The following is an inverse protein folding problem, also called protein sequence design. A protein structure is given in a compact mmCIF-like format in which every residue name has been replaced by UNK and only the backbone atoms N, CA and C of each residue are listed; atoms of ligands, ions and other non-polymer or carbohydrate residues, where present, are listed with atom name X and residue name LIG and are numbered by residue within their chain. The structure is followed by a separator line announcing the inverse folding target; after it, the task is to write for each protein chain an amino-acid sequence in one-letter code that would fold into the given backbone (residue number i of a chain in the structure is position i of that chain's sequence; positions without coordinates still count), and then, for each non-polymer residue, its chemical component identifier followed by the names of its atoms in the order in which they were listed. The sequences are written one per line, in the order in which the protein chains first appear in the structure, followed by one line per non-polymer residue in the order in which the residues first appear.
data_IF_165161816136
#
_entry.id   IF_165161816136
#
_cell.length_a   1.000
_cell.length_b   1.000
_cell.length_c   1.000
_cell.angle_alpha   90.00
_cell.angle_beta   90.00
_cell.angle_gamma   90.00
#
_symmetry.space_group_name_H-M   'P 1'
#
loop_
_entity.id
_entity.type
_entity.pdbx_description
1 polymer ?
#
# COMPACT_ATOMS: atom_id res chain seq x y z
N UNK A 1 9.91 10.93 -64.37
CA UNK A 1 10.89 9.99 -63.32
C UNK A 1 10.38 10.73 -62.43
N UNK A 2 9.05 10.47 -61.15
CA UNK A 2 8.19 11.25 -60.31
C UNK A 2 8.99 10.30 -59.00
N UNK A 3 9.68 10.41 -58.20
CA UNK A 3 10.22 10.03 -57.01
C UNK A 3 8.69 10.09 -55.77
N UNK A 4 8.54 9.63 -55.52
CA UNK A 4 7.48 9.86 -54.43
C UNK A 4 8.32 9.67 -52.75
N UNK A 5 8.33 10.23 -52.69
CA UNK A 5 8.54 10.14 -51.12
C UNK A 5 7.56 9.79 -50.34
N UNK A 6 7.84 8.34 -49.39
CA UNK A 6 7.09 8.32 -48.63
C UNK A 6 7.83 8.59 -47.15
N UNK A 7 6.44 9.38 -46.18
CA UNK A 7 6.43 9.87 -45.15
C UNK A 7 5.95 9.28 -44.26
N UNK A 8 7.44 8.41 -43.88
CA UNK A 8 6.84 7.54 -42.43
C UNK A 8 6.49 8.51 -40.93
N UNK A 9 5.14 8.87 -40.49
CA UNK A 9 4.57 9.35 -39.54
C UNK A 9 4.74 8.49 -38.23
N UNK A 10 5.63 8.49 -37.40
CA UNK A 10 5.65 7.75 -36.06
C UNK A 10 4.83 7.96 -35.49
N UNK A 11 3.45 7.66 -34.94
CA UNK A 11 2.95 8.34 -33.67
C UNK A 11 3.72 7.38 -32.48
N UNK A 12 4.22 8.32 -32.09
CA UNK A 12 4.68 7.86 -30.34
C UNK A 12 3.56 8.66 -29.76
N UNK A 13 3.04 7.17 -29.25
CA UNK A 13 1.85 7.02 -28.43
C UNK A 13 2.67 7.31 -26.84
N UNK A 14 2.26 8.71 -26.36
CA UNK A 14 2.79 9.23 -24.89
C UNK A 14 1.61 8.44 -23.93
N UNK A 15 2.13 7.31 -23.22
CA UNK A 15 1.29 6.94 -22.27
C UNK A 15 2.25 7.46 -21.34
N UNK A 16 1.40 9.10 -21.01
CA UNK A 16 1.78 9.68 -19.69
C UNK A 16 0.78 8.94 -18.50
N UNK A 17 1.87 8.26 -17.62
CA UNK A 17 1.18 7.84 -16.49
C UNK A 17 0.23 8.51 -15.56
N UNK A 18 -0.90 7.83 -15.48
CA UNK A 18 -2.18 8.31 -14.65
C UNK A 18 -1.56 8.75 -13.67
N UNK A 19 -1.16 10.04 -13.00
CA UNK A 19 -1.15 10.52 -11.81
C UNK A 19 -2.54 10.59 -11.07
N UNK A 20 -2.39 9.35 -10.23
CA UNK A 20 -3.50 9.21 -9.49
C UNK A 20 -3.71 10.72 -8.45
N UNK A 21 -4.86 11.81 -8.74
CA UNK A 21 -4.99 12.98 -8.07
C UNK A 21 -4.79 12.28 -6.41
N UNK A 22 -3.53 13.22 -5.45
CA UNK A 22 -3.25 12.60 -4.28
C UNK A 22 -4.12 13.83 -3.72
N UNK A 23 -5.03 13.18 -2.84
CA UNK A 23 -5.96 13.85 -2.20
C UNK A 23 -5.08 14.42 -0.69
N UNK A 24 -4.98 15.58 -0.52
CA UNK A 24 -5.22 16.28 0.88
C UNK A 24 -3.81 15.27 1.42
N UNK A 25 -3.69 14.50 2.24
CA UNK A 25 -3.11 13.87 2.72
C UNK A 25 -1.15 13.47 2.35
N UNK A 26 -1.03 13.26 1.48
CA UNK A 26 0.11 13.33 0.82
C UNK A 26 0.47 14.35 0.51
N UNK A 27 2.08 14.28 0.14
CA UNK A 27 2.71 15.80 0.48
C UNK A 27 2.65 15.13 -1.53
N UNK A 28 2.68 16.18 -2.24
CA UNK A 28 2.82 16.16 -3.78
C UNK A 28 4.49 15.45 -4.39
N UNK A 29 5.44 15.44 -3.29
CA UNK A 29 6.74 15.22 -3.42
C UNK A 29 7.17 14.09 -2.64
N UNK A 30 5.88 12.79 -2.22
CA UNK A 30 6.46 11.99 -1.79
C UNK A 30 6.96 10.75 -2.87
N UNK A 31 8.02 10.10 -2.61
CA UNK A 31 8.84 9.26 -3.28
C UNK A 31 7.62 8.26 -3.73
N UNK A 32 7.32 7.36 -4.40
CA UNK A 32 6.78 6.12 -5.06
C UNK A 32 8.18 4.89 -4.54
N UNK A 33 7.77 4.13 -3.90
CA UNK A 33 8.98 2.85 -3.39
C UNK A 33 8.17 1.35 -4.00
N UNK A 34 9.09 1.19 -5.42
CA UNK A 34 8.49 -0.52 -5.75
C UNK A 34 9.50 -1.46 -5.24
N UNK A 35 9.08 -2.33 -4.71
CA UNK A 35 9.16 -3.68 -4.47
C UNK A 35 9.05 -4.76 -5.10
N UNK A 36 9.93 -6.12 -5.17
CA UNK A 36 9.55 -7.52 -5.82
C UNK A 36 10.34 -8.01 -4.87
N UNK A 37 9.88 -9.19 -4.67
CA UNK A 37 9.97 -10.74 -3.53
C UNK A 37 9.66 -11.76 -4.69
N UNK A 38 10.59 -12.85 -4.46
CA UNK A 38 10.49 -13.96 -5.26
C UNK A 38 10.31 -15.02 -3.47
N UNK A 39 9.27 -15.84 -3.40
CA UNK A 39 9.13 -16.40 -1.90
C UNK A 39 8.58 -17.44 -2.86
N UNK A 40 9.59 -18.55 -2.87
CA UNK A 40 9.82 -20.05 -3.66
C UNK A 40 9.28 -19.34 -5.29
N UNK A 41 8.13 -20.06 -5.57
CA UNK A 41 8.01 -19.55 -7.26
C UNK A 41 6.95 -18.30 -7.37
N UNK A 42 6.75 -17.64 -6.32
CA UNK A 42 5.26 -17.13 -6.03
C UNK A 42 6.43 -15.45 -6.07
N UNK A 43 5.76 -15.05 -6.65
CA UNK A 43 5.78 -13.32 -6.99
C UNK A 43 5.13 -12.40 -6.65
N UNK A 44 5.69 -11.38 -5.35
CA UNK A 44 4.55 -10.63 -4.77
C UNK A 44 5.32 -9.20 -5.17
N UNK A 45 4.50 -8.40 -5.67
CA UNK A 45 5.27 -6.87 -5.99
C UNK A 45 4.25 -6.46 -4.37
N UNK A 46 4.87 -4.96 -4.29
CA UNK A 46 4.18 -3.87 -3.14
C UNK A 46 4.77 -2.73 -4.00
N UNK A 47 4.03 -1.29 -4.41
CA UNK A 47 4.09 -0.35 -5.05
C UNK A 47 3.86 0.21 -3.95
N UNK A 48 4.12 1.42 -3.44
CA UNK A 48 3.46 2.24 -2.43
C UNK A 48 4.17 3.64 -2.62
N UNK A 49 3.11 4.96 -1.96
CA UNK A 49 3.51 6.15 -2.37
C UNK A 49 4.29 6.38 0.02
N UNK A 50 5.93 6.82 0.03
CA UNK A 50 6.27 7.29 1.40
C UNK A 50 5.70 8.03 1.81
N UNK A 51 4.31 8.36 1.88
CA UNK A 51 3.72 10.04 2.20
C UNK A 51 4.51 10.15 3.61
N UNK A 52 4.66 11.39 4.40
CA UNK A 52 4.91 12.08 5.70
C UNK A 52 3.87 12.21 6.41
N UNK A 53 4.08 12.02 7.95
CA UNK A 53 3.36 12.10 9.05
C UNK A 53 2.79 13.25 9.28
N UNK A 54 3.20 14.04 8.57
CA UNK A 54 3.13 15.54 9.15
C UNK A 54 3.81 16.12 10.79
N UNK A 55 4.94 15.51 10.30
CA UNK A 55 5.92 15.59 12.26
C UNK A 55 4.36 15.51 13.38
N UNK A 56 3.54 14.46 12.95
CA UNK A 56 3.11 13.68 14.09
C UNK A 56 1.86 14.62 14.20
N UNK A 57 1.23 15.72 13.79
CA UNK A 57 0.05 16.33 13.62
C UNK A 57 -1.42 15.10 12.97
N UNK A 58 -1.31 14.41 11.94
CA UNK A 58 -2.13 13.24 11.85
C UNK A 58 -2.32 12.75 13.04
N UNK A 59 -1.08 11.95 13.92
CA UNK A 59 -1.98 11.15 14.98
C UNK A 59 -2.42 11.90 15.64
N UNK A 60 -2.07 13.40 16.10
CA UNK A 60 -2.53 14.17 17.35
C UNK A 60 -3.86 14.57 17.00
N UNK A 61 -4.17 14.96 15.59
CA UNK A 61 -5.81 14.82 15.05
C UNK A 61 -6.55 13.57 15.39
N UNK A 62 -6.41 12.03 14.97
CA UNK A 62 -6.86 11.12 15.40
C UNK A 62 -7.13 10.69 16.30
N UNK A 63 -6.31 11.42 17.87
CA UNK A 63 -6.24 10.70 19.11
C UNK A 63 -7.17 11.83 19.91
N UNK A 64 -7.38 13.29 19.41
CA UNK A 64 -7.99 14.66 19.92
C UNK A 64 -9.32 13.68 20.27
N UNK A 65 -9.57 14.07 21.71
CA UNK A 65 -11.21 13.96 22.11
C UNK A 65 -12.07 14.14 22.00
N UNK A 66 -12.35 15.64 21.40
CA UNK A 66 -13.28 15.99 20.81
C UNK A 66 -13.29 15.89 19.21
N UNK A 67 -12.49 15.93 18.79
CA UNK A 67 -12.78 15.56 17.11
C UNK A 67 -12.08 14.58 16.11
N UNK A 68 -10.89 13.52 17.01
CA UNK A 68 -10.70 13.03 16.71
C UNK A 68 -11.35 11.51 16.34
N UNK A 69 -12.87 10.85 16.43
CA UNK A 69 -13.60 10.41 15.88
C UNK A 69 -14.39 10.43 14.58
N UNK A 70 -14.34 11.66 14.13
CA UNK A 70 -14.42 13.06 12.81
C UNK A 70 -13.24 12.42 11.91
N UNK A 71 -12.29 12.52 12.78
CA UNK A 71 -10.82 12.64 11.91
C UNK A 71 -10.53 11.34 11.44
N UNK A 72 -11.11 10.24 12.27
CA UNK A 72 -10.49 8.85 11.81
C UNK A 72 -11.66 8.47 10.67
N UNK A 73 -13.33 8.62 11.03
CA UNK A 73 -14.52 8.40 10.22
C UNK A 73 -14.03 9.33 8.59
N UNK A 74 -13.49 10.74 8.95
CA UNK A 74 -12.88 11.26 7.93
C UNK A 74 -12.20 10.56 6.87
N UNK A 75 -11.06 9.74 7.06
CA UNK A 75 -9.82 9.65 7.05
C UNK A 75 -10.18 7.75 6.14
N UNK A 76 -10.48 7.38 7.00
CA UNK A 76 -11.39 6.06 6.15
C UNK A 76 -12.31 6.30 5.05
N UNK A 77 -13.34 6.93 4.91
CA UNK A 77 -14.07 7.21 3.88
C UNK A 77 -13.32 7.76 2.99
N UNK A 78 -12.21 8.47 3.35
CA UNK A 78 -11.40 8.76 2.12
C UNK A 78 -9.90 7.88 1.28
N UNK A 79 -9.68 6.89 2.50
CA UNK A 79 -8.81 5.66 2.24
C UNK A 79 -8.95 5.14 1.00
N UNK A 80 -9.94 4.22 0.65
CA UNK A 80 -10.42 3.62 -0.82
C UNK A 80 -10.39 4.65 -1.83
N UNK A 81 -10.01 5.69 -1.62
CA UNK A 81 -10.55 6.72 -2.88
C UNK A 81 -9.11 7.42 -3.00
N UNK A 82 -8.15 7.49 -2.04
CA UNK A 82 -6.72 7.78 -2.54
C UNK A 82 -6.12 6.38 -1.76
N UNK A 83 -5.45 5.66 -2.17
CA UNK A 83 -4.96 4.40 -1.99
C UNK A 83 -3.78 4.52 -1.95
N UNK A 84 -2.68 4.22 -1.43
CA UNK A 84 -1.62 4.07 -1.00
C UNK A 84 -0.34 3.69 -1.74
N UNK A 85 -0.88 2.44 -2.00
CA UNK A 85 -0.15 1.64 -2.82
C UNK A 85 -0.90 0.42 -3.91
N UNK A 86 -0.04 -0.56 -4.19
CA UNK A 86 -0.95 -1.87 -4.74
C UNK A 86 -0.04 -2.97 -4.18
N UNK A 87 -0.74 -4.10 -3.98
CA UNK A 87 0.29 -5.28 -3.59
C UNK A 87 0.04 -6.19 -5.34
N UNK A 88 0.45 -7.03 -5.72
CA UNK A 88 0.41 -7.71 -6.79
C UNK A 88 1.20 -8.89 -6.40
N UNK A 89 -0.01 -10.44 -6.54
CA UNK A 89 0.12 -11.61 -5.92
C UNK A 89 0.35 -12.83 -7.71
N UNK A 90 1.28 -13.20 -7.90
CA UNK A 90 1.07 -14.65 -8.62
C UNK A 90 0.35 -15.68 -7.96
N UNK A 91 0.31 -15.89 -6.98
CA UNK A 91 -0.24 -16.82 -5.83
C UNK A 91 -1.40 -16.58 -5.06
N UNK A 92 -2.47 -17.30 -4.63
CA UNK A 92 -3.15 -17.08 -3.45
C UNK A 92 -2.01 -16.92 -2.21
N UNK A 93 -2.17 -15.89 -1.48
CA UNK A 93 -1.28 -15.53 0.24
C UNK A 93 -2.36 -16.20 1.00
N UNK A 94 -1.74 -16.28 2.51
CA UNK A 94 -2.20 -16.72 3.16
C UNK A 94 -1.49 -15.11 4.12
N UNK A 95 -2.46 -14.64 5.05
CA UNK A 95 -2.33 -13.44 5.74
C UNK A 95 -2.56 -13.44 7.28
N UNK A 96 -2.10 -14.65 8.26
CA UNK A 96 -2.57 -15.24 8.87
C UNK A 96 -3.68 -16.15 8.79
N UNK A 97 -4.84 -16.06 8.88
CA UNK A 97 -6.02 -16.42 9.11
C UNK A 97 -7.02 -16.02 7.60
N UNK A 98 -6.33 -15.26 6.78
CA UNK A 98 -6.66 -14.16 5.85
C UNK A 98 -6.40 -14.94 4.66
N UNK A 99 -7.16 -15.38 3.86
CA UNK A 99 -7.14 -15.99 2.81
C UNK A 99 -6.94 -14.53 1.38
N UNK A 100 -6.22 -14.12 0.72
CA UNK A 100 -6.26 -13.20 -0.10
C UNK A 100 -5.71 -13.83 -1.90
N UNK A 101 -6.54 -14.19 -2.43
CA UNK A 101 -6.27 -14.55 -3.66
C UNK A 101 -5.60 -13.51 -4.56
N UNK A 102 -4.63 -14.80 -5.55
CA UNK A 102 -4.21 -14.28 -7.00
C UNK A 102 -4.38 -13.02 -7.39
N UNK A 103 -3.86 -12.21 -7.17
CA UNK A 103 -4.30 -11.01 -8.16
C UNK A 103 -3.77 -9.36 -8.05
N UNK A 104 -4.05 -8.46 -8.63
CA UNK A 104 -3.36 -6.80 -7.86
C UNK A 104 -4.72 -6.57 -7.25
N UNK A 105 -4.49 -5.87 -6.21
CA UNK A 105 -4.95 -5.13 -4.83
C UNK A 105 -4.13 -3.54 -4.79
N UNK A 106 -5.48 -2.93 -4.43
CA UNK A 106 -4.84 -1.41 -3.83
C UNK A 106 -5.10 -1.36 -2.29
N UNK A 107 -3.98 -0.85 -1.65
CA UNK A 107 -3.76 -1.02 -0.62
C UNK A 107 -3.69 0.46 0.49
N UNK A 108 -4.22 0.66 1.15
CA UNK A 108 -4.51 1.34 2.27
C UNK A 108 -5.15 1.45 3.45
N UNK A 109 -4.92 2.16 4.49
CA UNK A 109 -5.27 1.82 5.90
C UNK A 109 -6.73 2.33 6.59
N UNK A 110 -7.01 1.72 7.24
CA UNK A 110 -8.24 2.42 8.03
C UNK A 110 -7.89 2.58 9.38
N UNK A 111 -8.78 3.08 10.69
CA UNK A 111 -8.48 3.34 12.00
C UNK A 111 -9.50 2.64 12.49
N UNK A 112 -9.65 2.30 13.82
CA UNK A 112 -10.81 2.06 14.55
C UNK A 112 -11.07 3.15 15.62
N UNK A 113 -12.42 2.91 16.04
CA UNK A 113 -12.31 3.45 17.44
C UNK A 113 -11.28 3.33 18.62
N UNK A 114 -11.40 2.23 18.61
CA UNK A 114 -9.95 1.84 19.55
C UNK A 114 -7.84 1.91 19.09
N UNK A 115 -8.23 2.84 18.18
CA UNK A 115 -6.93 3.41 17.24
C UNK A 115 -6.45 2.08 17.05
N UNK A 116 -7.03 1.10 17.03
CA UNK A 116 -6.14 -0.21 15.99
C UNK A 116 -6.23 0.12 14.38
N UNK A 117 -5.15 -0.06 13.59
CA UNK A 117 -5.06 0.21 12.69
C UNK A 117 -5.09 -1.07 11.85
N UNK A 118 -5.96 -1.22 10.63
CA UNK A 118 -5.74 -2.26 9.56
C UNK A 118 -5.22 -1.71 8.23
N UNK A 119 -4.73 -2.80 7.83
CA UNK A 119 -4.49 -2.56 6.00
C UNK A 119 -5.59 -3.51 5.66
N UNK A 120 -6.11 -2.78 4.47
CA UNK A 120 -6.46 -2.89 3.49
C UNK A 120 -6.16 -3.42 2.12
N UNK A 121 -6.86 -4.83 1.51
CA UNK A 121 -6.32 -4.96 -0.15
C UNK A 121 -7.52 -4.81 -0.66
N UNK A 122 -7.76 -3.74 -1.04
CA UNK A 122 -8.84 -3.91 -1.76
C UNK A 122 -8.75 -4.50 -3.55
N UNK A 123 -9.16 -5.71 -4.02
CA UNK A 123 -9.77 -6.19 -5.29
C UNK A 123 -10.94 -5.68 -6.09
N UNK A 124 -11.51 -5.97 -7.36
CA UNK A 124 -12.55 -5.35 -7.62
C UNK A 124 -13.91 -5.54 -6.82
N UNK A 125 -13.89 -6.56 -6.38
CA UNK A 125 -15.37 -7.07 -5.97
C UNK A 125 -15.54 -7.16 -4.22
N UNK A 126 -13.93 -7.41 -3.48
CA UNK A 126 -13.77 -7.66 -2.15
C UNK A 126 -12.90 -7.27 -1.73
N UNK A 127 -12.90 -6.53 -0.49
CA UNK A 127 -12.05 -5.98 -0.01
C UNK A 127 -11.60 -6.86 1.03
N UNK A 128 -10.36 -7.17 1.56
CA UNK A 128 -9.48 -8.12 2.49
C UNK A 128 -8.51 -7.09 3.63
N UNK A 129 -9.59 -7.57 4.62
CA UNK A 129 -8.63 -6.63 5.68
C UNK A 129 -8.51 -7.43 6.65
N UNK A 130 -6.85 -7.02 7.60
CA UNK A 130 -5.98 -7.34 8.40
C UNK A 130 -5.80 -6.13 9.45
N UNK A 131 -6.38 -6.59 10.72
CA UNK A 131 -6.05 -5.74 11.66
C UNK A 131 -4.48 -5.84 11.62
N UNK A 132 -4.00 -4.88 12.25
CA UNK A 132 -1.96 -4.59 11.90
C UNK A 132 -1.98 -4.76 13.77
N UNK A 133 -0.83 -5.94 14.37
CA UNK A 133 -0.95 -5.85 15.45
C UNK A 133 0.79 -4.63 15.31
N UNK A 134 0.84 -3.59 15.77
CA UNK A 134 1.72 -2.21 16.18
C UNK A 134 2.23 -2.43 17.60
N UNK A 135 3.57 -2.23 17.74
CA UNK A 135 4.14 -2.09 18.67
C UNK A 135 4.69 -0.77 18.94
N UNK A 136 5.41 -0.11 19.78
CA UNK A 136 6.38 1.08 19.80
C UNK A 136 7.72 1.10 19.53
N UNK A 137 7.72 1.72 18.87
CA UNK A 137 9.78 1.85 18.40
C UNK A 137 10.06 2.58 18.85
N UNK A 138 11.87 1.95 18.90
CA UNK A 138 12.47 3.18 19.50
C UNK A 138 13.00 4.43 18.31
N UNK A 139 12.82 3.95 17.00
CA UNK A 139 13.25 4.72 15.92
C UNK A 139 11.63 5.28 16.08
N UNK A 140 11.38 6.93 15.56
CA UNK A 140 10.59 7.49 14.84
C UNK A 140 10.66 7.69 13.24
N UNK A 141 9.75 6.76 12.53
CA UNK A 141 9.68 7.41 11.11
C UNK A 141 9.30 8.32 10.68
N UNK A 142 9.54 8.87 10.21
CA UNK A 142 9.05 10.59 9.21
C UNK A 142 8.34 10.38 7.99
N UNK A 143 8.45 9.02 7.62
CA UNK A 143 8.15 9.10 6.35
C UNK A 143 6.91 7.45 6.72
N UNK A 144 5.83 7.04 6.11
CA UNK A 144 5.61 5.89 5.58
C UNK A 144 6.39 4.98 5.66
N UNK A 145 6.74 3.62 5.99
CA UNK A 145 7.48 2.82 5.49
C UNK A 145 6.81 1.66 5.35
N UNK A 146 7.11 0.92 4.00
CA UNK A 146 6.64 -0.99 3.89
C UNK A 146 7.77 -1.54 3.77
N UNK A 147 8.56 -2.18 4.32
CA UNK A 147 9.32 -3.23 3.76
C UNK A 147 8.92 -4.11 3.13
N UNK A 148 8.56 -4.53 2.07
CA UNK A 148 8.56 -5.95 1.73
C UNK A 148 9.64 -7.02 1.90
N UNK A 149 9.91 -7.77 2.03
CA UNK A 149 11.09 -8.90 2.72
C UNK A 149 10.68 -10.76 1.97
N UNK A 150 11.46 -11.24 1.49
CA UNK A 150 11.45 -12.73 1.55
C UNK A 150 12.08 -13.24 3.19
N UNK A 151 11.09 -14.05 3.68
CA UNK A 151 10.52 -14.95 4.73
C UNK A 151 11.58 -15.53 4.39
N UNK A 152 11.30 -16.70 5.87
CA UNK A 152 11.95 -17.81 5.82
C UNK A 152 10.83 -19.09 5.45
N UNK A 153 11.33 -20.37 5.02
CA UNK A 153 10.47 -21.14 4.70
C UNK A 153 9.26 -20.89 3.37
N UNK A 154 9.74 -20.39 2.06
CA UNK A 154 9.60 -19.50 1.06
C UNK A 154 8.29 -18.49 1.57
N UNK A 155 8.07 -18.06 2.65
CA UNK A 155 7.11 -16.93 3.29
C UNK A 155 7.71 -15.65 2.34
N UNK A 156 6.98 -14.59 2.50
CA UNK A 156 7.29 -13.20 2.75
C UNK A 156 6.40 -12.51 3.82
N UNK A 157 6.99 -11.12 4.14
CA UNK A 157 6.49 -10.43 4.78
C UNK A 157 6.69 -8.67 4.21
N UNK A 158 5.70 -8.16 5.08
CA UNK A 158 5.54 -6.81 4.98
C UNK A 158 5.79 -6.12 6.28
N UNK A 159 7.12 -5.08 6.20
CA UNK A 159 7.46 -4.69 7.65
C UNK A 159 6.57 -3.26 7.40
N UNK A 160 5.72 -2.65 8.68
CA UNK A 160 5.33 -1.55 8.10
C UNK A 160 5.47 -0.89 9.51
N UNK A 161 6.23 0.99 9.31
CA UNK A 161 6.16 1.10 10.21
C UNK A 161 6.08 3.19 10.26
N UNK A 162 5.61 3.65 10.95
CA UNK A 162 5.32 5.52 10.88
C UNK A 162 5.36 5.48 11.96
N UNK A 163 5.60 6.79 11.93
CA UNK A 163 6.04 7.71 13.76
C UNK A 163 6.62 6.80 14.52
N UNK A 164 6.02 6.36 15.52
CA UNK A 164 6.79 5.72 16.83
C UNK A 164 6.02 4.36 16.69
N UNK A 165 5.69 3.85 15.83
CA UNK A 165 5.08 2.48 15.92
C UNK A 165 5.46 2.08 14.61
N UNK A 166 5.38 0.57 14.60
CA UNK A 166 5.73 -0.72 13.92
C UNK A 166 5.20 -1.81 13.49
N UNK A 167 5.01 -2.76 12.64
CA UNK A 167 4.95 -4.57 13.02
C UNK A 167 5.11 -4.80 11.96
N UNK A 168 4.87 -5.89 11.46
CA UNK A 168 4.72 -7.33 10.51
C UNK A 168 3.72 -7.84 9.79
N UNK A 169 3.29 -7.92 9.41
CA UNK A 169 2.56 -8.82 8.29
C UNK A 169 2.72 -9.92 7.46
N UNK A 170 2.89 -11.34 7.76
CA UNK A 170 3.18 -12.35 7.37
C UNK A 170 2.61 -12.22 6.21
N UNK A 171 3.03 -12.55 5.01
CA UNK A 171 2.29 -13.07 4.08
C UNK A 171 2.85 -14.59 3.09
N UNK A 172 1.97 -15.97 3.32
CA UNK A 172 2.63 -16.93 3.05
C UNK A 172 2.00 -17.14 1.65
N UNK A 173 2.56 -17.65 0.68
CA UNK A 173 2.14 -18.82 -0.51
C UNK A 173 1.39 -19.95 -0.26
N UNK A 174 0.30 -19.92 -0.97
CA UNK A 174 -0.85 -20.58 -0.12
C UNK A 174 -1.14 -20.97 -1.56
N UNK A 175 -0.47 -22.79 -1.78
CA UNK A 175 -0.78 -23.55 -2.94
C UNK A 175 -2.40 -24.35 -2.80
N UNK A 176 -3.29 -23.89 -3.87
CA UNK A 176 -4.25 -24.61 -4.13
C UNK A 176 -4.02 -26.05 -3.73
N UNK A 177 -4.65 -26.78 -3.02
CA UNK A 177 -4.98 -27.96 -2.93
C UNK A 177 -5.75 -28.98 -4.29
#
# INVERSE_FOLDING_TARGET
MMTKILSFALAAALCAPAFAQKTGMTNNDAPTVKQTVMAGDAKISLDYTSITWAAGQFMTRLTDKENGAKARARTNEMAPKAPLGSLTSSVDLMCGDLLIPTGEYKVYFTIGDDLAWSINFMGKDKTYTKKLELMDSEHESKRLLLCLYAGEEEGAGVYVSFGKQSGMLDLKPHAAK
#
